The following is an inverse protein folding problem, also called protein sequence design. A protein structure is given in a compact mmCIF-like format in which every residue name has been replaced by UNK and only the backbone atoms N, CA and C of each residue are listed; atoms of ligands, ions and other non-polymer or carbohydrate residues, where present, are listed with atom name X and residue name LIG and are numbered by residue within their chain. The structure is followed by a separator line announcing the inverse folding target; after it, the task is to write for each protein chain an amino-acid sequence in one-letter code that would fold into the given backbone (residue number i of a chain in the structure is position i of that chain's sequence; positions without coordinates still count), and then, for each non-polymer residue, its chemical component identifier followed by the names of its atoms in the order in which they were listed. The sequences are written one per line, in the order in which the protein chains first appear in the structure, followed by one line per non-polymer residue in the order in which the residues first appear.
data_IF_839755858882
#
_entry.id   IF_839755858882
#
_cell.length_a   1.000
_cell.length_b   1.000
_cell.length_c   1.000
_cell.angle_alpha   90.00
_cell.angle_beta   90.00
_cell.angle_gamma   90.00
#
_symmetry.space_group_name_H-M   'P 1'
#
loop_
_entity.id
_entity.type
_entity.pdbx_description
1 polymer ?
#
# COMPACT_ATOMS: atom_id res chain seq x y z
N UNK A 1 -6.27 -37.02 -3.81
CA UNK A 1 -6.61 -36.68 -5.13
C UNK A 1 -6.24 -35.31 -5.21
N UNK A 2 -5.70 -34.63 -5.87
CA UNK A 2 -5.50 -33.26 -5.87
C UNK A 2 -6.20 -32.31 -6.48
N UNK A 3 -7.70 -32.29 -7.04
CA UNK A 3 -7.60 -32.10 -8.12
C UNK A 3 -7.67 -30.09 -8.34
N UNK A 4 -8.02 -30.08 -7.52
CA UNK A 4 -9.14 -28.79 -6.94
C UNK A 4 -7.98 -27.82 -6.37
N UNK A 5 -6.99 -27.93 -5.65
CA UNK A 5 -5.62 -27.27 -5.36
C UNK A 5 -4.65 -26.81 -6.26
N UNK A 6 -4.09 -25.47 -6.44
CA UNK A 6 -3.12 -24.71 -7.18
C UNK A 6 -2.10 -24.60 -6.53
N UNK A 7 -1.14 -24.91 -6.89
CA UNK A 7 -0.09 -25.16 -6.82
C UNK A 7 0.56 -23.15 -6.78
N UNK A 8 0.91 -22.63 -6.12
CA UNK A 8 1.13 -21.11 -6.13
C UNK A 8 2.57 -20.94 -5.83
N UNK A 9 3.49 -19.97 -6.57
CA UNK A 9 4.74 -19.91 -6.24
C UNK A 9 5.15 -18.67 -7.34
N UNK A 10 4.56 -17.54 -7.80
CA UNK A 10 4.89 -16.52 -8.35
C UNK A 10 6.18 -15.67 -8.18
N UNK A 11 6.79 -15.08 -9.02
CA UNK A 11 8.18 -14.18 -8.65
C UNK A 11 7.40 -13.09 -8.06
N UNK A 12 8.06 -12.49 -6.81
CA UNK A 12 7.79 -11.18 -6.65
C UNK A 12 8.39 -10.10 -7.45
N UNK A 13 9.08 -10.28 -8.13
CA UNK A 13 9.64 -9.22 -9.19
C UNK A 13 8.89 -9.19 -10.61
N UNK A 14 8.63 -8.28 -11.12
CA UNK A 14 7.98 -8.52 -12.46
C UNK A 14 9.40 -8.52 -13.76
N UNK A 15 9.76 -7.63 -13.58
CA UNK A 15 10.85 -7.26 -14.07
C UNK A 15 12.26 -6.45 -13.29
N UNK A 16 13.69 -6.73 -13.65
CA UNK A 16 14.70 -6.31 -12.60
C UNK A 16 15.69 -5.57 -13.54
N UNK A 17 16.14 -4.46 -12.79
CA UNK A 17 17.00 -3.92 -14.28
C UNK A 17 18.50 -3.20 -12.93
N UNK A 18 19.18 -4.08 -13.00
CA UNK A 18 20.19 -4.23 -12.14
C UNK A 18 20.22 -4.36 -10.64
N UNK A 19 19.89 -3.91 -9.87
CA UNK A 19 19.60 -4.34 -8.54
C UNK A 19 18.00 -3.67 -8.11
N UNK A 20 17.99 -3.17 -9.03
CA UNK A 20 16.08 -2.43 -9.11
C UNK A 20 15.15 -3.13 -9.53
N UNK A 21 14.35 -3.82 -8.44
CA UNK A 21 13.44 -4.48 -9.23
C UNK A 21 12.08 -4.49 -9.33
N UNK A 22 11.44 -4.58 -10.12
CA UNK A 22 9.88 -3.90 -9.89
C UNK A 22 8.63 -4.96 -9.47
N UNK A 23 8.01 -4.94 -8.57
CA UNK A 23 7.72 -5.83 -7.49
C UNK A 23 6.14 -5.53 -7.69
N UNK A 24 5.48 -6.99 -7.91
CA UNK A 24 4.07 -6.69 -8.30
C UNK A 24 3.07 -6.14 -6.80
N UNK A 25 3.44 -6.30 -5.93
CA UNK A 25 3.26 -5.34 -4.64
C UNK A 25 2.97 -3.87 -5.16
N UNK A 26 4.30 -3.17 -5.11
CA UNK A 26 4.26 -2.25 -5.69
C UNK A 26 3.73 -1.83 -6.96
N UNK A 27 3.52 -2.23 -7.97
CA UNK A 27 2.51 -2.53 -8.93
C UNK A 27 0.93 -2.64 -8.34
N UNK A 28 0.49 -3.09 -7.93
CA UNK A 28 -0.89 -3.10 -7.12
C UNK A 28 -0.89 -1.62 -6.09
N UNK A 29 0.16 -0.98 -5.49
CA UNK A 29 -0.22 0.21 -4.96
C UNK A 29 -0.38 1.25 -6.21
N UNK A 30 0.06 1.32 -7.39
CA UNK A 30 -0.10 2.18 -8.30
C UNK A 30 -0.97 2.06 -8.93
N UNK A 31 -1.25 0.61 -9.32
CA UNK A 31 -2.79 0.75 -9.42
C UNK A 31 -4.15 1.11 -8.91
N UNK A 32 -3.78 0.90 -7.85
CA UNK A 32 -4.86 1.17 -6.27
C UNK A 32 -4.98 2.95 -6.86
N UNK A 33 -3.39 2.88 -6.09
CA UNK A 33 -4.03 5.04 -6.60
C UNK A 33 -4.70 5.53 -7.68
N UNK A 34 -4.36 4.58 -8.45
CA UNK A 34 -4.72 5.21 -10.50
C UNK A 34 -6.37 5.25 -10.18
N UNK A 35 -6.78 4.09 -9.71
CA UNK A 35 -8.59 3.73 -10.02
C UNK A 35 -9.02 4.39 -9.12
N UNK A 36 -8.51 4.62 -7.30
CA UNK A 36 -9.30 5.60 -6.51
C UNK A 36 -9.27 6.86 -7.00
N UNK A 37 -8.15 7.31 -7.98
CA UNK A 37 -8.12 8.95 -8.32
C UNK A 37 -9.21 8.82 -9.55
N UNK A 38 -9.20 7.83 -10.29
CA UNK A 38 -10.24 7.97 -11.82
C UNK A 38 -11.82 7.84 -10.84
N UNK A 39 -12.25 7.05 -9.71
CA UNK A 39 -12.90 6.93 -9.04
C UNK A 39 -13.45 8.07 -8.63
N UNK A 40 -13.30 8.68 -7.53
CA UNK A 40 -12.85 9.84 -7.16
C UNK A 40 -13.41 11.22 -8.03
N UNK A 41 -12.10 11.17 -9.28
CA UNK A 41 -12.73 12.02 -10.12
C UNK A 41 -14.18 12.34 -11.00
N UNK A 42 -14.43 10.99 -11.30
CA UNK A 42 -16.29 10.97 -11.61
C UNK A 42 -16.97 11.29 -10.29
N UNK A 43 -16.74 11.43 -9.28
CA UNK A 43 -17.79 11.17 -8.10
C UNK A 43 -17.58 12.38 -7.98
N UNK A 44 -16.58 13.32 -8.35
CA UNK A 44 -16.61 15.13 -7.83
C UNK A 44 -17.06 15.55 -9.02
N UNK A 45 -16.47 15.04 -10.11
CA UNK A 45 -17.64 15.73 -11.39
C UNK A 45 -19.08 15.66 -11.41
N UNK A 46 -19.38 14.24 -10.76
CA UNK A 46 -21.06 14.12 -10.34
C UNK A 46 -21.56 15.74 -9.26
N UNK A 47 -20.85 15.86 -8.79
CA UNK A 47 -21.16 16.52 -7.40
C UNK A 47 -20.54 18.10 -7.33
N UNK A 48 -20.17 17.94 -8.94
CA UNK A 48 -19.82 19.78 -9.43
C UNK A 48 -19.06 19.99 -8.34
N UNK A 49 -18.03 19.35 -7.63
CA UNK A 49 -16.80 19.96 -6.98
C UNK A 49 -15.32 19.83 -7.61
N UNK A 50 -14.88 21.08 -7.52
CA UNK A 50 -13.49 21.64 -8.81
C UNK A 50 -13.03 20.42 -8.34
N UNK A 51 -11.97 20.13 -10.27
CA UNK A 51 -10.61 19.24 -9.87
C UNK A 51 -9.67 19.32 -9.19
N UNK A 52 -9.07 20.77 -8.72
CA UNK A 52 -8.06 21.34 -8.05
C UNK A 52 -8.21 20.55 -6.37
N UNK A 53 -9.41 20.73 -5.68
CA UNK A 53 -9.87 20.15 -4.34
C UNK A 53 -9.53 18.57 -5.07
N UNK A 54 -10.02 18.04 -5.84
CA UNK A 54 -9.68 16.78 -5.39
C UNK A 54 -7.83 16.21 -5.68
N UNK A 55 -7.05 17.08 -6.47
CA UNK A 55 -5.57 16.65 -6.76
C UNK A 55 -5.47 17.24 -5.52
N UNK A 56 -5.76 18.14 -4.65
CA UNK A 56 -5.21 18.37 -3.26
C UNK A 56 -5.38 16.96 -2.75
N UNK A 57 -6.96 16.78 -2.72
CA UNK A 57 -7.43 15.39 -2.13
C UNK A 57 -6.00 14.55 -2.34
N UNK A 58 -5.90 13.89 -3.49
CA UNK A 58 -5.07 13.02 -4.08
C UNK A 58 -3.67 13.17 -3.29
N UNK A 59 -2.82 14.39 -3.20
CA UNK A 59 -1.68 14.43 -2.84
C UNK A 59 -1.66 14.36 -1.55
N UNK A 60 -2.58 14.76 -0.61
CA UNK A 60 -2.46 14.58 1.02
C UNK A 60 -2.98 13.41 1.51
N UNK A 61 -3.78 12.43 0.21
CA UNK A 61 -3.80 11.13 0.71
C UNK A 61 -2.48 10.14 0.41
N UNK A 62 -2.00 10.32 -0.48
CA UNK A 62 -0.91 9.36 -1.15
C UNK A 62 0.55 9.82 -0.29
N UNK A 63 0.50 11.51 0.52
CA UNK A 63 1.71 11.07 1.16
C UNK A 63 1.77 10.97 2.34
N UNK A 64 0.27 11.26 3.04
CA UNK A 64 -0.34 10.81 4.38
C UNK A 64 0.11 9.15 4.52
N UNK A 65 -0.69 8.60 3.68
CA UNK A 65 -0.63 7.08 3.53
C UNK A 65 0.71 6.23 3.52
N UNK A 66 1.54 7.00 2.91
CA UNK A 66 3.18 6.60 2.20
C UNK A 66 3.84 6.52 3.80
N UNK A 67 3.39 8.19 4.40
CA UNK A 67 4.18 8.56 5.66
C UNK A 67 4.17 7.61 6.98
N UNK A 68 2.67 7.64 6.89
CA UNK A 68 1.93 6.65 8.07
C UNK A 68 2.78 5.34 8.19
N UNK A 69 2.46 4.70 6.94
CA UNK A 69 2.83 3.33 6.71
C UNK A 69 4.47 3.19 6.85
N UNK A 70 5.49 4.05 5.98
CA UNK A 70 6.88 3.79 6.99
C UNK A 70 6.89 4.07 8.01
N UNK A 71 6.55 5.16 8.74
CA UNK A 71 6.44 5.58 9.86
C UNK A 71 6.17 4.47 10.93
N UNK A 72 4.84 4.12 10.76
CA UNK A 72 4.42 2.91 11.62
C UNK A 72 5.16 1.44 11.40
N UNK A 73 5.55 1.51 10.43
CA UNK A 73 6.99 0.07 10.37
C UNK A 73 8.06 0.64 10.93
N UNK A 74 8.75 1.54 10.97
CA UNK A 74 9.99 2.18 11.63
C UNK A 74 9.93 2.20 12.86
N UNK A 75 8.70 2.65 14.04
CA UNK A 75 8.23 2.61 15.37
C UNK A 75 7.65 1.70 15.77
N UNK A 76 6.71 0.97 15.11
CA UNK A 76 6.30 -0.08 15.76
C UNK A 76 7.17 -1.43 15.38
N UNK A 77 7.45 -1.93 14.56
CA UNK A 77 8.15 -3.30 13.76
C UNK A 77 9.58 -3.36 14.10
N UNK A 78 10.25 -2.18 13.37
CA UNK A 78 11.83 -2.17 13.03
C UNK A 78 12.08 -0.58 13.79
N UNK A 79 12.43 -0.31 14.68
CA UNK A 79 13.06 0.64 15.52
C UNK A 79 14.30 -0.04 16.25
N UNK A 80 14.67 -1.12 16.31
CA UNK A 80 15.86 -1.22 16.63
C UNK A 80 16.60 -1.49 15.69
N UNK A 81 16.14 -1.28 14.54
CA UNK A 81 17.26 -1.10 12.98
C UNK A 81 17.48 0.18 13.14
N UNK A 82 16.04 0.86 12.67
CA UNK A 82 16.19 2.25 12.27
C UNK A 82 16.72 3.38 13.31
N UNK A 83 17.30 2.64 14.12
CA UNK A 83 17.59 3.91 15.45
C UNK A 83 19.17 4.04 15.24
N UNK A 84 20.01 3.09 14.26
CA UNK A 84 21.06 3.23 14.08
C UNK A 84 20.97 3.55 12.62
N UNK A 85 20.05 3.23 11.89
CA UNK A 85 20.08 4.10 10.28
C UNK A 85 19.20 5.11 10.00
N UNK A 86 19.43 6.05 10.62
CA UNK A 86 18.31 7.22 10.18
C UNK A 86 18.14 7.86 9.18
N UNK A 87 19.05 7.94 8.32
CA UNK A 87 18.70 8.21 7.05
C UNK A 87 17.95 7.55 6.00
N UNK A 88 18.10 6.15 6.32
CA UNK A 88 17.10 5.39 6.01
C UNK A 88 15.44 5.50 6.55
N UNK A 89 15.11 5.65 7.25
CA UNK A 89 13.90 6.16 7.51
C UNK A 89 13.11 7.14 6.51
N UNK A 90 13.33 7.69 6.16
CA UNK A 90 12.66 8.94 4.99
C UNK A 90 12.92 8.79 3.78
N UNK A 91 14.66 8.18 3.40
CA UNK A 91 14.67 7.80 2.01
C UNK A 91 15.22 6.41 1.68
N UNK A 92 14.71 6.53 0.42
CA UNK A 92 14.14 4.36 0.20
C UNK A 92 15.93 4.44 -0.38
N UNK A 93 16.81 4.36 0.33
CA UNK A 93 18.49 3.44 1.05
C UNK A 93 18.75 2.95 1.87
N UNK A 94 19.53 2.13 1.22
CA UNK A 94 20.17 1.25 2.48
C UNK A 94 21.41 1.49 2.66
N UNK A 95 22.11 0.99 3.81
CA UNK A 95 23.59 1.53 4.05
C UNK A 95 23.89 -0.19 3.59
N UNK A 96 25.29 0.20 3.00
CA UNK A 96 25.88 -1.38 2.68
C UNK A 96 27.40 -0.29 2.85
N UNK A 97 28.19 -1.22 2.73
CA UNK A 97 29.56 -1.62 2.62
C UNK A 97 30.31 -0.77 1.87
N UNK A 98 29.92 -0.65 0.67
CA UNK A 98 30.04 0.78 -0.45
C UNK A 98 29.62 1.99 0.16
N UNK A 99 28.79 2.10 0.66
CA UNK A 99 27.90 3.40 0.85
C UNK A 99 26.67 2.75 0.75
N UNK A 100 25.86 4.33 0.45
CA UNK A 100 24.17 4.25 0.48
C UNK A 100 23.77 3.75 -0.80
N UNK A 101 22.59 3.26 -1.00
CA UNK A 101 22.59 2.17 -2.44
C UNK A 101 20.81 1.99 -2.00
N UNK A 102 19.99 2.73 -3.28
CA UNK A 102 18.67 2.87 -3.66
C UNK A 102 18.09 1.54 -3.65
N UNK A 103 17.03 0.95 -2.61
CA UNK A 103 16.74 0.31 -2.63
C UNK A 103 14.71 0.56 -2.74
N UNK A 104 14.41 1.52 -2.89
CA UNK A 104 12.85 2.38 -2.43
C UNK A 104 12.57 1.60 -1.30
N UNK A 105 11.23 1.57 -0.74
CA UNK A 105 11.22 1.71 0.18
C UNK A 105 10.48 0.51 0.97
N UNK A 106 10.91 -0.44 1.83
CA UNK A 106 10.54 -2.29 1.67
C UNK A 106 10.13 -2.36 2.76
N UNK A 107 9.68 -1.26 3.87
CA UNK A 107 9.04 -1.71 5.29
C UNK A 107 7.70 -0.74 5.59
N UNK A 108 6.39 -0.95 5.15
CA UNK A 108 5.52 -0.30 5.09
C UNK A 108 4.69 -0.78 6.14
N UNK A 109 3.94 -0.64 7.03
CA UNK A 109 2.93 -1.06 7.96
C UNK A 109 1.37 0.03 7.83
N UNK A 110 0.63 -1.70 7.45
CA UNK A 110 -0.73 -0.97 7.48
C UNK A 110 -1.53 -0.20 8.12
N UNK A 111 -1.21 -0.58 9.79
CA UNK A 111 -1.75 -0.01 10.77
C UNK A 111 -1.55 1.73 10.69
N UNK A 112 -0.27 1.92 10.37
CA UNK A 112 0.26 2.69 10.19
C UNK A 112 -0.31 3.94 8.61
N UNK A 113 -0.13 3.10 7.95
CA UNK A 113 -0.92 3.97 6.41
C UNK A 113 -2.43 4.00 7.04
N UNK A 114 -3.33 2.98 7.68
CA UNK A 114 -4.97 3.99 8.34
C UNK A 114 -4.57 5.38 9.05
N UNK A 115 -3.50 5.43 10.05
CA UNK A 115 -3.65 6.32 11.19
C UNK A 115 -2.99 7.74 10.46
N UNK A 116 -2.22 7.43 9.04
CA UNK A 116 -1.29 8.29 8.62
C UNK A 116 -2.86 8.88 7.47
N UNK A 117 -3.34 8.29 6.79
CA UNK A 117 -4.99 8.94 6.27
C UNK A 117 -5.45 9.23 6.90
N UNK A 118 -5.97 8.44 8.01
CA UNK A 118 -6.71 9.71 8.74
C UNK A 118 -6.42 11.05 9.37
N UNK A 119 -5.36 11.12 9.49
CA UNK A 119 -4.47 12.55 10.28
C UNK A 119 -4.60 13.14 8.51
N UNK A 120 -4.05 12.66 7.67
CA UNK A 120 -3.74 13.40 6.27
C UNK A 120 -5.26 14.30 5.78
N UNK A 121 -6.23 13.35 6.30
CA UNK A 121 -7.69 13.95 5.90
C UNK A 121 -8.12 14.89 6.76
N UNK A 122 -8.24 14.93 7.93
CA UNK A 122 -8.16 15.65 9.13
C UNK A 122 -7.82 17.12 8.55
N UNK A 123 -6.09 17.18 8.49
CA UNK A 123 -5.45 18.36 7.41
C UNK A 123 -6.07 18.84 6.74
N UNK A 124 -5.98 17.75 5.53
CA UNK A 124 -7.13 18.24 4.22
C UNK A 124 -8.41 19.22 4.38
N UNK A 125 -9.15 18.73 5.45
CA UNK A 125 -10.55 19.31 5.68
C UNK A 125 -10.45 20.29 6.52
N UNK A 126 -9.01 20.53 7.53
CA UNK A 126 -8.85 21.96 8.00
C UNK A 126 -8.36 22.84 6.74
N UNK A 127 -7.57 22.76 6.44
CA UNK A 127 -7.04 23.78 5.33
C UNK A 127 -8.20 24.41 4.19
N UNK A 128 -8.47 23.49 3.45
CA UNK A 128 -9.88 23.67 2.42
C UNK A 128 -11.24 24.16 3.04
N UNK A 129 -11.81 23.17 3.52
CA UNK A 129 -12.88 23.14 4.44
C UNK A 129 -13.89 23.51 3.40
N UNK A 130 -14.35 22.67 2.31
CA UNK A 130 -15.25 23.06 1.12
C UNK A 130 -16.21 22.10 1.57
N UNK A 131 -16.17 20.79 2.42
CA UNK A 131 -16.89 19.81 2.38
C UNK A 131 -16.55 19.24 3.45
N UNK A 132 -17.74 18.81 4.18
CA UNK A 132 -17.39 18.24 5.50
C UNK A 132 -16.03 17.24 6.02
N UNK A 133 -15.91 16.23 6.85
CA UNK A 133 -15.36 15.31 7.14
C UNK A 133 -15.86 13.68 6.66
N UNK A 134 -17.26 14.36 7.30
CA UNK A 134 -17.90 13.20 6.73
C UNK A 134 -18.68 13.01 5.23
N UNK A 135 -18.45 14.03 4.66
CA UNK A 135 -18.94 13.99 3.20
C UNK A 135 -17.65 13.22 2.37
N UNK A 136 -16.17 13.77 2.77
CA UNK A 136 -14.78 13.04 2.56
C UNK A 136 -15.35 11.74 2.93
N UNK A 137 -15.16 11.36 4.37
CA UNK A 137 -15.19 9.81 4.73
C UNK A 137 -16.46 8.86 3.61
N UNK A 138 -17.83 9.33 3.50
CA UNK A 138 -18.63 8.67 2.93
C UNK A 138 -18.41 8.45 1.67
N UNK A 139 -17.25 9.40 0.95
CA UNK A 139 -16.99 8.82 -0.67
C UNK A 139 -15.79 8.62 -0.65
N UNK A 140 -14.48 8.59 0.09
CA UNK A 140 -13.40 7.77 -0.28
C UNK A 140 -13.62 6.31 0.27
N UNK A 141 -14.57 5.73 1.11
CA UNK A 141 -14.42 4.68 1.45
C UNK A 141 -15.17 3.71 -0.16
N UNK A 142 -15.46 4.22 -1.28
CA UNK A 142 -15.45 3.19 -2.18
C UNK A 142 -14.51 3.28 -3.32
N UNK A 143 -13.04 4.43 -3.38
CA UNK A 143 -12.27 3.73 -3.65
C UNK A 143 -10.97 3.13 -2.70
N UNK A 144 -11.18 3.03 -1.47
CA UNK A 144 -10.57 2.70 -0.70
C UNK A 144 -10.73 1.00 -0.57
N UNK A 145 -12.06 0.38 -0.45
CA UNK A 145 -12.64 -0.75 -0.62
C UNK A 145 -12.08 -1.44 -2.24
N UNK A 146 -11.76 -0.63 -2.38
CA UNK A 146 -11.43 -1.07 -4.01
C UNK A 146 -9.46 -1.10 -4.13
N UNK A 147 -8.86 -0.17 -3.61
CA UNK A 147 -7.97 -0.62 -3.07
C UNK A 147 -7.06 -1.70 -2.00
N UNK A 148 -8.33 -1.51 -1.10
CA UNK A 148 -7.85 -2.91 -0.66
C UNK A 148 -7.46 -4.72 -1.41
N UNK A 149 -8.96 -4.51 -2.14
CA UNK A 149 -8.56 -5.68 -3.20
C UNK A 149 -7.49 -5.75 -3.87
N UNK A 150 -7.00 -5.01 -4.28
CA UNK A 150 -5.16 -5.20 -5.15
C UNK A 150 -4.15 -4.94 -3.92
N UNK A 151 -4.80 -4.20 -2.92
CA UNK A 151 -3.70 -4.47 -2.11
C UNK A 151 -3.36 -6.30 -1.51
N UNK A 152 -4.93 -6.63 -1.81
CA UNK A 152 -4.58 -8.31 -0.99
C UNK A 152 -4.22 -9.07 -2.39
N UNK A 153 -4.72 -8.54 -3.68
CA UNK A 153 -3.92 -9.07 -4.98
C UNK A 153 -1.96 -9.31 -4.34
N UNK A 154 -1.49 -7.85 -3.93
CA UNK A 154 -0.17 -7.89 -3.74
C UNK A 154 0.31 -8.83 -2.44
N UNK A 155 -0.38 -9.06 -1.34
CA UNK A 155 -0.48 -10.43 -0.61
C UNK A 155 -0.18 -11.38 -1.42
N UNK A 156 -1.37 -11.52 -1.92
CA UNK A 156 -1.20 -12.93 -2.87
C UNK A 156 0.30 -13.23 -3.66
N UNK A 157 0.24 -11.95 -4.48
CA UNK A 157 1.79 -12.60 -5.53
C UNK A 157 3.06 -12.31 -4.52
N UNK A 158 3.16 -12.02 -2.95
CA UNK A 158 4.06 -12.26 -2.56
C UNK A 158 3.77 -13.25 -1.21
N UNK A 159 2.34 -13.98 -1.38
CA UNK A 159 2.77 -15.16 -0.78
C UNK A 159 2.54 -14.97 1.01
N UNK A 160 1.98 -13.89 1.20
CA UNK A 160 1.73 -13.51 2.78
C UNK A 160 0.58 -12.84 3.12
N UNK A 161 0.17 -13.90 4.26
CA UNK A 161 -1.57 -13.05 4.51
C UNK A 161 -2.32 -14.69 3.85
N UNK A 162 -1.62 -15.40 4.09
CA UNK A 162 -2.53 -16.54 3.42
C UNK A 162 -3.51 -16.91 3.78
N UNK A 163 -3.90 -16.84 4.78
CA UNK A 163 -5.26 -17.54 5.99
C UNK A 163 -4.74 -18.76 6.22
N UNK A 164 -6.23 -19.67 6.67
CA UNK A 164 -5.89 -20.90 7.24
C UNK A 164 -5.67 -21.91 6.49
N UNK A 165 -5.56 -23.09 7.05
CA UNK A 165 -5.65 -24.41 5.99
C UNK A 165 -7.04 -24.71 5.45
N UNK A 166 -7.57 -24.93 4.45
CA UNK A 166 -8.56 -25.26 3.80
C UNK A 166 -8.88 -26.94 4.81
N UNK A 167 -8.30 -27.69 4.68
CA UNK A 167 -8.25 -28.81 5.33
C UNK A 167 -8.90 -29.75 4.35
N UNK A 168 -9.52 -29.69 3.02
CA UNK A 168 -9.92 -30.08 1.87
C UNK A 168 -9.02 -30.14 0.43
N UNK A 169 -10.01 -30.94 -0.27
CA UNK A 169 -9.04 -30.79 -1.21
C UNK A 169 -9.14 -29.73 -2.39
N UNK A 170 -9.37 -28.52 -2.08
CA UNK A 170 -9.80 -27.40 -2.71
C UNK A 170 -8.99 -26.52 -1.82
N UNK A 171 -8.08 -25.84 -2.55
CA UNK A 171 -7.31 -24.51 -2.11
C UNK A 171 -5.72 -24.30 -2.69
N UNK A 172 -5.38 -23.34 -2.16
CA UNK A 172 -3.76 -22.99 -3.16
C UNK A 172 -2.83 -23.10 -1.96
N UNK A 173 -2.11 -23.69 -2.83
CA UNK A 173 -0.55 -24.55 -1.69
C UNK A 173 0.29 -23.20 -2.28
N UNK A 174 0.63 -22.46 -1.44
CA UNK A 174 1.83 -21.64 -1.10
C UNK A 174 3.08 -22.46 -0.87
N UNK A 175 3.79 -22.53 -2.21
CA UNK A 175 5.13 -22.95 -2.20
C UNK A 175 6.16 -22.32 -1.62
N UNK A 176 6.35 -20.80 -2.02
CA UNK A 176 6.60 -20.39 -1.44
C UNK A 176 7.12 -20.01 0.00
N UNK A 177 6.12 -20.13 0.73
CA UNK A 177 6.06 -20.09 2.26
C UNK A 177 6.14 -21.48 2.69
N UNK A 178 6.18 -22.73 1.70
CA UNK A 178 6.33 -24.34 2.48
C UNK A 178 5.02 -24.55 3.04
N UNK A 179 4.00 -24.10 3.10
CA UNK A 179 2.56 -24.13 3.46
C UNK A 179 2.10 -24.62 2.62
N UNK A 180 1.43 -25.38 2.87
CA UNK A 180 0.26 -25.62 2.40
C UNK A 180 -1.05 -24.89 2.33
#
# INVERSE_FOLDING_TARGET
MYLLKIDWAPSETIFKIGDFGIHYYSLMFIVAFSFGYYIMKKIFVNENVSEEYLESLFVYMVLSILLGARLGDVFFYSWDYYSNHLLEILLPIKETSDGYKFTGFRGLASHGAVIGSLIGLYLYQLKFKKRSLLWLLDRITIPVSLGACFVRLGNFFNSEIVGKYSNTDFGVVFLNRGXX
#
